data_IF_619063936813
#
_entry.id   IF_619063936813
#
_cell.length_a   1.000
_cell.length_b   1.000
_cell.length_c   1.000
_cell.angle_alpha   90.00
_cell.angle_beta   90.00
_cell.angle_gamma   90.00
#
_symmetry.space_group_name_H-M   'P 1'
#
loop_
_entity.id
_entity.type
_entity.pdbx_description
1 polymer ?
#
# COMPACT_ATOMS: atom_id res chain seq x y z
N UNK A 1 7.83 8.55 37.66
CA UNK A 1 6.79 9.96 38.23
C UNK A 1 5.71 9.28 36.94
N UNK A 2 4.09 9.58 37.42
CA UNK A 2 2.92 9.72 36.49
C UNK A 2 2.05 10.90 36.76
N UNK A 3 1.38 11.33 35.92
CA UNK A 3 0.50 12.42 35.85
C UNK A 3 -0.51 11.73 36.08
N UNK A 4 -1.55 12.33 37.16
CA UNK A 4 -2.86 11.62 36.87
C UNK A 4 -3.88 12.36 37.61
N UNK A 5 -4.97 12.68 36.66
CA UNK A 5 -6.14 13.68 37.51
C UNK A 5 -7.74 12.94 37.25
N UNK A 6 -8.64 13.41 38.15
CA UNK A 6 -9.75 12.94 37.83
C UNK A 6 -10.65 13.52 37.16
N UNK A 7 -10.63 14.68 36.44
CA UNK A 7 -11.38 15.38 35.43
C UNK A 7 -10.36 15.23 34.23
N UNK A 8 -10.28 16.88 34.22
CA UNK A 8 -8.76 17.16 33.01
C UNK A 8 -7.22 17.32 33.61
N UNK A 9 -6.56 17.17 32.87
CA UNK A 9 -5.15 18.03 32.67
C UNK A 9 -4.84 18.84 31.47
N UNK A 10 -5.09 20.31 31.60
CA UNK A 10 -4.68 21.46 30.35
C UNK A 10 -2.79 21.20 30.23
N UNK A 11 -2.42 21.64 29.68
CA UNK A 11 -1.03 21.72 29.56
C UNK A 11 -0.97 22.72 28.17
N UNK A 12 -0.60 24.30 29.05
CA UNK A 12 -0.38 25.44 27.87
C UNK A 12 1.21 26.03 27.98
N UNK A 13 1.34 26.80 27.28
CA UNK A 13 2.38 27.10 26.96
C UNK A 13 1.80 28.36 25.93
N UNK A 14 2.07 30.26 27.04
CA UNK A 14 1.73 31.40 26.79
C UNK A 14 2.47 32.13 25.88
N UNK A 15 4.08 31.58 25.83
CA UNK A 15 4.88 32.50 25.31
C UNK A 15 5.86 31.66 24.27
N UNK A 16 5.50 29.88 24.48
CA UNK A 16 6.57 29.51 23.56
C UNK A 16 6.08 27.99 23.09
N UNK A 17 6.55 26.96 23.40
CA UNK A 17 6.24 25.52 22.53
C UNK A 17 5.82 24.79 24.02
N UNK A 18 5.33 23.58 23.92
CA UNK A 18 5.41 22.31 24.10
C UNK A 18 5.72 21.27 23.69
N UNK A 19 7.30 20.81 23.85
CA UNK A 19 7.81 19.49 23.70
C UNK A 19 7.30 18.09 24.27
N UNK A 20 6.71 16.80 23.68
CA UNK A 20 6.71 15.55 24.25
C UNK A 20 7.37 14.79 23.32
N UNK A 21 9.03 14.16 24.43
CA UNK A 21 9.87 13.59 23.42
C UNK A 21 9.37 12.10 24.36
N UNK A 22 9.85 11.02 24.11
CA UNK A 22 9.88 10.01 24.17
C UNK A 22 11.33 9.07 23.24
N UNK A 23 11.82 8.30 24.30
CA UNK A 23 13.07 7.34 23.80
C UNK A 23 12.45 6.47 22.63
N UNK A 24 11.15 5.73 22.94
CA UNK A 24 10.44 4.52 22.36
C UNK A 24 9.42 4.84 21.85
N UNK A 25 8.24 5.23 22.70
CA UNK A 25 7.27 5.34 22.12
C UNK A 25 6.32 6.65 22.64
N UNK A 26 5.42 7.41 22.18
CA UNK A 26 4.76 8.24 22.56
C UNK A 26 2.95 7.49 22.15
N UNK A 27 2.25 7.40 22.77
CA UNK A 27 0.88 7.22 22.58
C UNK A 27 -0.04 8.15 23.20
N UNK A 28 -1.47 8.95 21.87
CA UNK A 28 -2.48 9.77 22.57
C UNK A 28 -3.22 9.10 22.54
N UNK A 29 -4.19 8.87 23.35
CA UNK A 29 -5.13 7.57 22.95
C UNK A 29 -6.91 8.34 23.81
N UNK A 30 -7.86 8.37 23.42
CA UNK A 30 -9.19 8.53 23.74
C UNK A 30 -10.36 8.12 22.77
N UNK A 31 -11.14 7.70 23.77
CA UNK A 31 -12.67 7.36 23.25
C UNK A 31 -12.20 6.24 22.05
N UNK A 32 -11.13 5.07 22.10
CA UNK A 32 -10.84 4.20 21.29
C UNK A 32 -10.47 4.59 20.11
N UNK A 33 -10.03 5.32 20.12
CA UNK A 33 -8.96 6.38 18.55
C UNK A 33 -7.64 6.19 19.66
N UNK A 34 -6.27 6.67 18.99
CA UNK A 34 -5.20 6.40 18.77
C UNK A 34 -4.07 7.33 18.18
N UNK A 35 -3.12 7.82 18.42
CA UNK A 35 -2.14 8.01 17.80
C UNK A 35 -0.80 7.20 18.57
N UNK A 36 -0.02 6.65 17.80
CA UNK A 36 1.17 6.20 17.97
C UNK A 36 2.24 6.76 17.50
N UNK A 37 3.90 7.15 17.93
CA UNK A 37 4.75 7.53 17.46
C UNK A 37 5.90 6.75 17.75
N UNK A 38 6.32 5.98 16.98
CA UNK A 38 7.27 4.85 17.19
C UNK A 38 8.55 4.60 16.24
N UNK A 39 9.30 4.01 16.73
CA UNK A 39 10.68 4.12 15.48
C UNK A 39 10.17 3.50 13.88
N UNK A 40 9.09 2.47 14.06
CA UNK A 40 8.24 1.97 13.14
C UNK A 40 7.56 3.13 11.92
N UNK A 41 7.57 4.57 12.78
CA UNK A 41 6.39 5.32 12.29
C UNK A 41 5.73 6.25 12.87
N UNK A 42 4.33 7.04 12.75
CA UNK A 42 3.04 6.96 12.97
C UNK A 42 2.44 6.76 12.41
N UNK A 43 1.28 6.11 13.38
CA UNK A 43 -0.26 5.65 13.37
C UNK A 43 -1.07 5.90 13.76
N UNK A 44 -2.11 6.85 13.11
CA UNK A 44 -3.22 6.93 13.35
C UNK A 44 -4.04 5.46 13.45
N UNK A 45 -5.16 5.47 14.43
CA UNK A 45 -6.30 4.17 14.66
C UNK A 45 -7.31 4.79 15.11
N UNK A 46 -8.46 4.49 14.80
CA UNK A 46 -9.73 4.91 14.71
C UNK A 46 -10.35 3.50 14.43
N UNK A 47 -11.78 2.93 15.15
CA UNK A 47 -12.63 2.92 14.98
C UNK A 47 -14.14 3.28 14.32
N UNK A 48 -13.90 5.12 13.75
CA UNK A 48 -14.49 5.19 12.59
C UNK A 48 -13.88 5.84 11.87
N UNK A 49 -15.09 7.19 11.51
CA UNK A 49 -14.04 7.88 10.35
C UNK A 49 -13.20 8.54 10.67
N UNK A 50 -11.86 8.44 9.81
CA UNK A 50 -10.54 9.42 10.05
C UNK A 50 -11.04 10.38 9.08
N UNK A 51 -11.49 11.85 9.43
CA UNK A 51 -11.86 12.43 8.54
C UNK A 51 -10.75 14.01 8.57
N UNK A 52 -9.98 14.18 7.41
CA UNK A 52 -9.12 15.14 7.59
C UNK A 52 -9.43 16.40 6.56
N UNK A 53 -9.78 17.59 7.15
CA UNK A 53 -9.59 18.94 6.16
C UNK A 53 -8.31 19.55 5.70
N UNK A 54 -7.95 19.46 4.62
CA UNK A 54 -7.11 19.92 4.18
C UNK A 54 -7.05 20.58 2.85
N UNK A 55 -6.26 21.79 2.48
CA UNK A 55 -6.51 22.46 1.39
C UNK A 55 -5.49 21.64 0.33
N UNK A 56 -4.54 20.81 1.10
CA UNK A 56 -3.97 20.00 0.09
C UNK A 56 -3.20 18.76 1.11
N UNK A 57 -3.93 17.36 0.58
CA UNK A 57 -3.31 16.27 0.72
C UNK A 57 -2.27 15.38 0.34
N UNK A 58 -0.94 15.34 0.05
CA UNK A 58 0.00 14.86 -1.01
C UNK A 58 0.51 13.34 0.29
N UNK A 59 0.59 12.32 -0.65
CA UNK A 59 1.35 11.30 -0.72
C UNK A 59 2.47 10.94 -1.16
N UNK A 60 3.79 10.74 -0.54
CA UNK A 60 4.98 10.50 -1.76
C UNK A 60 4.81 8.76 -2.12
N UNK A 61 4.84 9.00 -3.11
CA UNK A 61 4.32 7.41 -4.45
C UNK A 61 5.73 6.79 -3.26
N UNK A 62 5.33 4.93 -3.45
CA UNK A 62 6.50 4.19 -3.18
C UNK A 62 7.98 5.07 -3.56
N UNK A 63 9.05 4.45 -3.20
CA UNK A 63 10.34 4.34 -3.94
C UNK A 63 10.11 3.59 -4.80
N UNK A 64 10.22 3.97 -6.09
CA UNK A 64 10.20 3.19 -7.70
C UNK A 64 11.57 3.11 -7.87
N UNK A 65 11.99 2.22 -7.79
CA UNK A 65 13.57 1.45 -8.83
C UNK A 65 12.82 0.93 -9.91
N UNK A 66 13.61 1.37 -10.91
CA UNK A 66 13.92 0.93 -12.32
C UNK A 66 14.39 -0.78 -12.06
N UNK A 67 13.73 -1.24 -11.44
CA UNK A 67 14.14 -3.07 -12.09
C UNK A 67 13.80 -3.24 -13.65
N UNK A 68 15.12 -3.77 -13.88
CA UNK A 68 15.15 -4.00 -15.24
C UNK A 68 14.30 -5.71 -15.20
N UNK A 69 13.74 -5.13 -16.25
CA UNK A 69 12.74 -6.51 -16.38
C UNK A 69 13.44 -7.77 -17.41
N UNK A 70 13.19 -8.51 -16.01
CA UNK A 70 13.91 -10.02 -16.77
C UNK A 70 13.45 -10.26 -18.31
N UNK A 71 14.49 -10.35 -19.30
CA UNK A 71 14.23 -10.76 -20.82
C UNK A 71 13.46 -12.21 -20.55
N UNK A 72 12.04 -12.44 -20.70
CA UNK A 72 11.32 -14.03 -20.83
C UNK A 72 12.03 -14.56 -22.15
N UNK A 73 12.52 -15.87 -22.34
CA UNK A 73 13.24 -16.41 -23.58
C UNK A 73 12.07 -16.12 -24.15
N UNK A 74 12.25 -15.66 -25.75
CA UNK A 74 11.04 -16.11 -26.31
C UNK A 74 10.85 -17.27 -26.87
N UNK A 75 9.91 -18.11 -26.74
CA UNK A 75 9.89 -19.74 -27.19
C UNK A 75 10.20 -19.36 -28.98
N UNK A 76 11.37 -19.44 -29.50
CA UNK A 76 11.95 -19.39 -30.68
C UNK A 76 12.24 -20.63 -31.35
N UNK A 77 11.26 -21.42 -31.45
CA UNK A 77 11.44 -22.62 -31.98
C UNK A 77 9.93 -23.39 -31.81
N UNK A 78 8.80 -23.33 -32.43
CA UNK A 78 7.40 -23.60 -32.84
C UNK A 78 8.14 -23.24 -33.87
N UNK A 79 8.29 -24.45 -35.14
CA UNK A 79 8.54 -23.65 -36.35
C UNK A 79 6.95 -23.25 -37.17
N UNK A 80 6.69 -22.39 -37.30
CA UNK A 80 5.30 -22.18 -37.94
C UNK A 80 5.17 -22.64 -39.25
N UNK A 81 5.42 -23.54 -39.95
CA UNK A 81 5.28 -24.79 -40.60
C UNK A 81 4.67 -25.64 -39.33
N UNK A 82 4.39 -26.66 -38.60
CA UNK A 82 3.72 -26.84 -37.59
C UNK A 82 2.27 -27.18 -37.32
N UNK A 83 2.07 -25.67 -37.72
CA UNK A 83 0.63 -25.08 -37.41
C UNK A 83 0.12 -24.26 -38.06
N UNK A 84 -1.15 -24.83 -39.02
CA UNK A 84 -2.07 -23.86 -40.13
C UNK A 84 -3.13 -22.95 -39.69
N UNK A 85 -2.14 -21.95 -39.50
CA UNK A 85 -3.22 -20.53 -38.78
C UNK A 85 -4.36 -20.37 -39.30
N UNK A 86 -4.84 -20.53 -40.26
CA UNK A 86 -5.99 -20.87 -40.95
C UNK A 86 -6.65 -21.83 -40.08
N UNK A 87 -6.33 -23.03 -39.94
CA UNK A 87 -7.10 -24.23 -39.17
C UNK A 87 -7.48 -23.97 -37.71
N UNK A 88 -6.30 -23.05 -37.29
CA UNK A 88 -6.12 -22.29 -35.08
C UNK A 88 -7.57 -21.07 -35.52
N UNK A 89 -7.56 -20.37 -36.72
CA UNK A 89 -8.53 -19.61 -36.94
C UNK A 89 -9.68 -19.72 -36.90
N UNK A 90 -9.97 -21.12 -37.75
CA UNK A 90 -11.60 -21.60 -38.13
C UNK A 90 -11.69 -22.57 -36.54
N UNK A 91 -10.86 -23.01 -36.06
CA UNK A 91 -11.05 -23.59 -34.97
C UNK A 91 -11.65 -23.14 -33.98
N UNK A 92 -11.16 -22.19 -33.65
CA UNK A 92 -11.41 -20.89 -32.66
C UNK A 92 -12.89 -20.11 -32.83
N UNK A 93 -13.10 -19.79 -34.08
CA UNK A 93 -14.33 -19.69 -34.37
C UNK A 93 -15.93 -20.61 -34.15
N UNK A 94 -15.20 -21.93 -34.44
CA UNK A 94 -16.13 -23.14 -34.62
C UNK A 94 -15.99 -23.64 -32.48
N UNK A 95 -15.16 -23.26 -31.93
CA UNK A 95 -15.20 -24.09 -30.37
C UNK A 95 -14.74 -25.41 -30.36
N UNK A 96 -14.07 -25.73 -31.77
CA UNK A 96 -13.47 -26.99 -31.85
C UNK A 96 -12.18 -26.91 -31.70
N UNK A 97 -11.45 -28.25 -31.42
CA UNK A 97 -9.96 -28.62 -30.72
C UNK A 97 -9.85 -29.15 -31.81
N UNK A 98 -8.25 -28.46 -31.84
CA UNK A 98 -7.01 -28.55 -33.16
C UNK A 98 -6.05 -29.94 -32.90
N UNK A 99 -6.66 -30.91 -33.64
CA UNK A 99 -6.00 -32.22 -33.62
C UNK A 99 -4.92 -32.45 -34.65
N UNK A 100 -3.72 -32.69 -33.86
CA UNK A 100 -2.22 -32.66 -34.63
C UNK A 100 -3.05 -33.92 -35.41
N UNK A 101 -2.64 -33.79 -36.55
CA UNK A 101 -2.61 -35.04 -37.90
C UNK A 101 -1.11 -35.15 -37.97
N UNK A 102 -0.84 -36.67 -37.84
CA UNK A 102 0.74 -36.98 -38.12
C UNK A 102 1.33 -36.49 -39.27
#
# INVERSE_FOLDING_TARGET
MELLAKKSIEIVSTEDEIKITAKKKITINGGGSYIRIEGSGIEPGTPGDYNVKAVHYGRQPKASEKVPMPEFPILSAVDSSDFCLECLLNAIKNDDAVVEGV
#
